data_IF_475857350394
#
_entry.id   IF_475857350394
#
_cell.length_a   1.000
_cell.length_b   1.000
_cell.length_c   1.000
_cell.angle_alpha   90.00
_cell.angle_beta   90.00
_cell.angle_gamma   90.00
#
_symmetry.space_group_name_H-M   'P 1'
#
loop_
_entity.id
_entity.type
_entity.pdbx_description
1 polymer ?
#
# COMPACT_ATOMS: atom_id res chain seq x y z
N UNK A 1 -12.67 -8.13 22.88
CA UNK A 1 -12.22 -8.37 21.67
C UNK A 1 -11.00 -6.91 21.27
N UNK A 2 -10.36 -6.74 20.97
CA UNK A 2 -9.28 -5.85 21.04
C UNK A 2 -9.33 -5.44 19.17
N UNK A 3 -9.72 -4.38 18.95
CA UNK A 3 -10.08 -3.49 17.10
C UNK A 3 -8.38 -3.89 17.25
N UNK A 4 -7.22 -4.33 16.13
CA UNK A 4 -6.06 -4.16 16.18
C UNK A 4 -5.96 -3.30 14.29
N UNK A 5 -5.75 -2.23 14.22
CA UNK A 5 -5.40 -1.54 12.74
C UNK A 5 -3.93 -1.73 11.99
N UNK A 6 -3.77 -2.83 11.17
CA UNK A 6 -2.62 -3.05 10.60
C UNK A 6 -2.58 -1.97 9.40
N UNK A 7 -1.60 -1.25 9.23
CA UNK A 7 -0.94 -0.32 8.03
C UNK A 7 -0.01 -0.62 7.60
N UNK A 8 0.95 -2.11 7.61
CA UNK A 8 2.06 -2.25 7.51
C UNK A 8 2.29 -3.61 6.90
N UNK A 9 3.50 -4.26 6.83
CA UNK A 9 3.82 -5.65 6.72
C UNK A 9 2.31 -7.00 7.52
N UNK A 10 1.65 -6.38 8.18
CA UNK A 10 0.45 -7.12 8.86
C UNK A 10 -0.75 -6.83 8.36
N UNK A 11 -0.23 -6.20 6.76
CA UNK A 11 -1.44 -6.26 5.98
C UNK A 11 -1.40 -7.67 5.07
N UNK A 12 -0.41 -8.50 5.42
CA UNK A 12 0.11 -9.92 5.07
C UNK A 12 -1.02 -10.56 5.98
N UNK A 13 -2.48 -11.44 5.39
CA UNK A 13 -3.31 -11.99 6.26
C UNK A 13 -2.56 -13.79 7.34
N UNK A 14 -2.05 -14.15 6.29
CA UNK A 14 -1.00 -15.21 6.07
C UNK A 14 -0.06 -15.03 7.37
N UNK A 15 0.72 -14.12 7.15
CA UNK A 15 1.39 -13.83 8.11
C UNK A 15 1.02 -13.49 9.57
N UNK A 16 -0.06 -12.67 9.29
CA UNK A 16 -0.84 -12.28 10.80
C UNK A 16 -1.28 -13.88 11.51
N UNK A 17 -1.64 -14.70 10.65
CA UNK A 17 -2.01 -16.18 11.42
C UNK A 17 -1.15 -16.77 11.47
N UNK A 18 -0.27 -16.88 11.07
CA UNK A 18 1.33 -17.40 11.55
C UNK A 18 1.63 -17.17 13.39
N UNK A 19 1.66 -15.47 13.09
CA UNK A 19 1.97 -14.82 14.15
C UNK A 19 1.55 -14.95 15.48
N UNK A 20 -0.11 -14.71 15.47
CA UNK A 20 -1.46 -14.54 16.43
C UNK A 20 -1.90 -15.91 16.21
N UNK A 21 -2.74 -16.18 15.09
CA UNK A 21 -3.59 -17.27 15.13
C UNK A 21 -5.16 -16.53 15.25
N UNK A 22 -5.47 -15.92 14.66
CA UNK A 22 -6.79 -15.15 14.99
C UNK A 22 -7.36 -16.18 13.47
N UNK A 23 -8.69 -16.01 14.18
CA UNK A 23 -10.26 -16.70 14.08
C UNK A 23 -11.35 -16.03 12.85
N UNK A 24 -11.11 -15.01 13.14
CA UNK A 24 -12.37 -13.55 12.29
C UNK A 24 -11.72 -13.25 11.18
N UNK A 25 -12.21 -12.87 9.68
CA UNK A 25 -11.81 -12.31 8.74
C UNK A 25 -11.80 -11.03 8.95
N UNK A 26 -10.45 -10.68 8.57
CA UNK A 26 -10.00 -8.63 8.87
C UNK A 26 -10.83 -8.54 8.06
N UNK A 27 -11.24 -6.53 8.27
CA UNK A 27 -12.14 -6.08 7.49
C UNK A 27 -11.12 -4.93 7.45
N UNK A 28 -11.17 -4.69 5.75
CA UNK A 28 -10.58 -3.10 5.10
C UNK A 28 -11.29 -2.03 6.07
N UNK A 29 -10.26 -1.05 6.38
CA UNK A 29 -10.97 0.43 7.07
C UNK A 29 -10.12 1.61 6.70
N UNK A 30 -9.79 2.44 7.04
CA UNK A 30 -9.25 3.55 6.95
C UNK A 30 -9.04 4.69 8.41
N UNK A 31 -8.10 5.15 8.15
CA UNK A 31 -7.35 5.99 9.17
C UNK A 31 -7.09 7.40 8.52
N UNK A 32 -7.61 8.33 8.64
CA UNK A 32 -7.66 10.06 8.55
C UNK A 32 -6.85 10.74 9.54
N UNK A 33 -6.20 11.80 9.14
CA UNK A 33 -5.37 12.64 9.53
C UNK A 33 -4.20 12.20 9.65
N UNK A 34 -3.75 10.91 8.94
CA UNK A 34 -2.22 10.09 9.24
C UNK A 34 -1.81 9.81 7.83
N UNK A 35 -0.39 9.78 8.05
CA UNK A 35 0.52 9.39 6.75
C UNK A 35 1.44 8.32 6.75
N UNK A 36 1.45 7.56 5.71
CA UNK A 36 1.86 6.11 5.74
C UNK A 36 3.13 6.94 5.29
N UNK A 37 4.37 6.64 6.36
CA UNK A 37 5.35 6.95 6.08
C UNK A 37 6.50 5.66 5.78
N UNK A 38 7.98 5.26 5.74
CA UNK A 38 8.88 4.05 5.73
C UNK A 38 9.98 4.61 6.80
N UNK A 39 9.53 5.92 7.70
CA UNK A 39 10.62 6.28 8.65
C UNK A 39 11.17 5.20 10.04
N UNK A 40 10.88 4.05 10.14
CA UNK A 40 11.28 3.41 10.92
C UNK A 40 12.18 2.46 10.52
N UNK A 41 13.26 2.65 11.09
CA UNK A 41 14.66 1.59 10.59
C UNK A 41 14.34 0.23 11.29
N UNK A 42 14.22 -0.61 10.43
CA UNK A 42 14.17 -2.28 10.69
C UNK A 42 15.50 -2.99 10.43
N UNK A 43 15.69 -3.30 11.74
CA UNK A 43 17.34 -4.06 12.03
C UNK A 43 16.95 -5.37 11.32
N UNK A 44 15.93 -6.49 11.44
CA UNK A 44 15.68 -7.52 10.50
C UNK A 44 15.24 -7.55 8.88
N UNK A 45 14.84 -6.27 8.46
CA UNK A 45 14.90 -5.91 6.80
C UNK A 45 15.98 -5.02 6.09
N UNK A 46 16.53 -4.50 7.05
CA UNK A 46 17.86 -3.35 6.82
C UNK A 46 17.56 -2.54 5.82
N UNK A 47 16.14 -1.50 6.17
CA UNK A 47 15.48 -1.15 5.58
C UNK A 47 14.71 -0.07 6.13
N UNK A 48 13.95 1.26 5.66
CA UNK A 48 12.87 1.97 6.24
C UNK A 48 11.29 0.93 5.72
N UNK A 49 11.05 0.85 7.45
CA UNK A 49 9.76 0.21 7.10
C UNK A 49 8.47 0.99 7.86
N UNK A 50 7.21 0.77 7.18
CA UNK A 50 6.13 1.31 7.35
C UNK A 50 6.07 2.31 8.85
N UNK A 51 5.41 3.11 8.91
CA UNK A 51 4.92 3.74 10.12
C UNK A 51 3.86 4.74 9.98
N UNK A 52 3.57 5.37 11.17
CA UNK A 52 2.26 6.59 10.59
C UNK A 52 2.75 7.97 11.76
N UNK A 53 2.82 8.81 10.60
CA UNK A 53 2.84 10.52 11.10
C UNK A 53 1.45 11.04 10.95
N UNK A 54 0.97 11.88 12.61
CA UNK A 54 -0.38 12.28 12.45
C UNK A 54 0.12 13.62 11.87
N UNK A 55 -1.18 14.40 10.90
CA UNK A 55 -0.87 15.33 10.38
C UNK A 55 -1.93 16.05 10.43
N UNK A 56 -2.99 15.86 10.96
CA UNK A 56 -4.05 16.31 12.00
C UNK A 56 -4.69 16.99 10.06
N UNK A 57 -5.01 16.61 8.76
CA UNK A 57 -5.55 16.83 7.52
C UNK A 57 -6.08 15.68 7.46
N UNK A 58 -7.79 15.70 7.47
CA UNK A 58 -8.51 14.84 7.27
C UNK A 58 -8.50 14.11 5.59
N UNK A 59 -8.08 14.91 4.76
CA UNK A 59 -7.82 14.25 3.81
C UNK A 59 -6.41 13.22 3.03
N UNK A 60 -5.92 13.32 4.52
CA UNK A 60 -4.65 12.28 4.50
C UNK A 60 -5.32 11.02 5.01
N UNK A 61 -5.09 10.16 4.47
CA UNK A 61 -5.67 9.09 5.15
C UNK A 61 -5.13 7.64 4.64
N UNK A 62 -4.73 6.51 5.44
CA UNK A 62 -4.14 5.44 5.52
C UNK A 62 -5.00 4.38 5.34
N UNK A 63 -5.10 3.14 4.50
CA UNK A 63 -6.02 2.38 4.13
C UNK A 63 -5.13 1.09 4.56
N UNK A 64 -6.06 0.30 5.36
CA UNK A 64 -5.60 -1.18 6.01
C UNK A 64 -6.15 -2.26 6.40
N UNK A 65 -6.06 -2.82 7.29
CA UNK A 65 -6.72 -3.73 7.90
C UNK A 65 -7.75 -4.19 9.27
N UNK A 66 -8.34 -4.01 9.94
CA UNK A 66 -8.76 -4.24 10.91
C UNK A 66 -9.20 -5.42 11.53
N UNK A 67 -8.19 -6.38 12.80
CA UNK A 67 -8.36 -7.54 13.04
C UNK A 67 -9.05 -7.66 14.23
N UNK A 68 -9.89 -8.58 14.91
CA UNK A 68 -10.24 -8.63 16.52
C UNK A 68 -9.32 -9.70 16.93
N UNK A 69 -8.67 -9.56 17.80
CA UNK A 69 -7.09 -10.23 18.79
C UNK A 69 -8.03 -10.10 20.04
N UNK A 70 -7.69 -11.08 21.22
CA UNK A 70 -7.83 -11.22 22.19
C UNK A 70 -6.42 -10.52 22.96
N UNK A 71 -6.49 -10.38 24.20
CA UNK A 71 -5.24 -9.79 25.17
C UNK A 71 -4.26 -10.81 25.06
N UNK A 72 -3.80 -11.90 24.56
CA UNK A 72 -3.04 -13.28 24.69
C UNK A 72 -2.49 -12.77 23.08
N UNK A 73 -3.41 -12.92 22.36
CA UNK A 73 -2.99 -12.69 20.70
C UNK A 73 -2.20 -11.36 20.40
N UNK A 74 -2.59 -10.04 21.04
CA UNK A 74 -1.82 -9.16 21.21
C UNK A 74 -0.66 -8.87 21.74
N UNK A 75 -0.54 -9.32 22.86
CA UNK A 75 0.29 -9.57 23.74
C UNK A 75 1.79 -9.99 22.62
N UNK A 76 1.26 -11.40 22.11
CA UNK A 76 2.55 -12.27 20.88
C UNK A 76 2.54 -10.95 20.28
N UNK A 77 1.81 -10.29 19.54
CA UNK A 77 1.73 -8.86 18.71
C UNK A 77 2.48 -8.13 18.79
N UNK A 78 3.19 -7.62 20.21
CA UNK A 78 3.82 -7.11 21.03
C UNK A 78 5.36 -7.66 20.75
N UNK A 79 5.44 -8.51 20.65
CA UNK A 79 7.07 -9.08 20.61
C UNK A 79 7.09 -9.06 19.26
N UNK A 80 6.47 -9.06 18.27
CA UNK A 80 6.52 -9.09 16.79
C UNK A 80 7.04 -7.52 16.26
N UNK A 81 5.83 -6.84 16.88
CA UNK A 81 6.73 -5.27 17.01
C UNK A 81 7.46 -4.67 17.54
N UNK A 82 8.22 -5.38 18.52
CA UNK A 82 9.20 -5.10 19.65
C UNK A 82 8.75 -3.88 20.32
N UNK A 83 7.48 -3.64 20.78
CA UNK A 83 7.27 -3.52 22.06
C UNK A 83 7.05 -4.11 23.29
N UNK A 84 8.16 -3.26 24.59
CA UNK A 84 7.83 -4.00 25.57
C UNK A 84 7.08 -2.96 26.49
N UNK A 85 6.40 -3.25 27.51
CA UNK A 85 5.88 -2.08 27.41
C UNK A 85 6.69 -2.17 29.03
N UNK A 86 7.74 -2.89 29.73
CA UNK A 86 8.39 -3.02 30.60
C UNK A 86 9.76 -2.22 31.05
N UNK A 87 9.90 -2.00 29.02
CA UNK A 87 11.32 -1.49 28.63
C UNK A 87 11.44 -0.89 27.58
N UNK A 88 10.64 0.01 27.48
CA UNK A 88 10.58 0.94 26.36
C UNK A 88 11.60 1.26 25.19
N UNK A 89 11.87 0.93 24.49
CA UNK A 89 12.95 1.14 23.16
C UNK A 89 12.16 2.86 22.85
N UNK A 90 13.06 3.80 22.58
CA UNK A 90 13.35 4.90 22.23
C UNK A 90 12.78 4.88 20.47
N UNK A 91 13.53 3.99 19.93
CA UNK A 91 13.13 4.01 18.12
C UNK A 91 12.18 2.44 18.01
N UNK A 92 11.22 2.04 19.28
CA UNK A 92 10.97 0.85 19.09
C UNK A 92 9.24 1.52 18.88
N UNK A 93 8.23 0.77 18.19
CA UNK A 93 6.73 0.98 18.11
C UNK A 93 6.45 0.91 19.70
N UNK A 94 4.88 1.14 19.74
CA UNK A 94 4.05 1.76 20.66
C UNK A 94 2.95 1.39 20.40
N UNK A 95 2.24 0.87 21.21
CA UNK A 95 0.79 0.52 21.28
C UNK A 95 0.30 2.19 20.99
N UNK A 96 -0.47 2.48 20.50
CA UNK A 96 -1.12 3.50 20.02
C UNK A 96 -3.22 3.67 19.72
N UNK A 97 -3.61 4.14 20.61
CA UNK A 97 -5.19 4.25 20.29
C UNK A 97 -5.75 5.18 19.03
N UNK A 98 -6.46 4.60 18.00
CA UNK A 98 -6.67 5.93 16.83
C UNK A 98 -7.93 5.69 16.76
N UNK A 99 -9.30 6.92 16.15
CA UNK A 99 -9.79 6.53 15.83
C UNK A 99 -10.00 6.70 14.05
N UNK A 100 -10.91 5.38 13.87
CA UNK A 100 -10.29 4.98 12.41
C UNK A 100 -12.01 5.89 12.07
N UNK A 101 -11.98 5.84 10.41
CA UNK A 101 -13.17 7.44 9.44
C UNK A 101 -14.19 6.71 10.03
N UNK A 102 -14.77 5.37 10.12
CA UNK A 102 -16.00 4.75 10.88
C UNK A 102 -16.19 5.28 12.08
N UNK A 103 -15.24 5.94 12.94
CA UNK A 103 -15.73 5.67 13.98
C UNK A 103 -15.37 4.70 14.94
N UNK A 104 -14.94 3.67 14.80
CA UNK A 104 -14.62 2.67 15.23
C UNK A 104 -13.36 2.85 15.79
N UNK A 105 -12.82 2.62 17.39
CA UNK A 105 -11.65 3.01 17.55
C UNK A 105 -10.59 1.62 18.05
N UNK A 106 -9.37 1.65 17.66
CA UNK A 106 -8.76 0.51 17.36
C UNK A 106 -6.97 1.10 18.00
N UNK A 107 -6.52 0.07 18.48
CA UNK A 107 -5.02 -0.48 18.73
C UNK A 107 -4.37 -0.08 17.48
N UNK A 108 -3.51 0.62 17.39
CA UNK A 108 -2.27 0.59 16.18
C UNK A 108 -0.98 0.59 16.89
N UNK A 109 0.28 0.20 16.16
CA UNK A 109 1.60 0.44 16.72
C UNK A 109 2.40 1.88 16.08
N UNK A 110 2.59 2.56 16.16
CA UNK A 110 4.04 3.65 15.91
C UNK A 110 4.75 4.26 16.29
N UNK A 111 5.77 4.19 15.81
CA UNK A 111 7.14 4.68 16.16
C UNK A 111 7.44 6.17 16.76
N UNK A 112 7.79 5.99 17.57
CA UNK A 112 7.63 7.53 18.18
C UNK A 112 8.55 8.44 17.36
N UNK A 113 10.13 7.99 16.76
CA UNK A 113 11.16 8.83 16.55
C UNK A 113 10.94 7.94 14.85
N UNK A 114 11.83 8.46 14.07
CA UNK A 114 11.81 8.05 12.63
C UNK A 114 13.07 8.79 12.06
N UNK A 115 13.36 8.51 10.70
CA UNK A 115 14.35 9.37 9.89
C UNK A 115 13.49 9.16 9.09
N UNK A 116 13.47 10.47 8.12
CA UNK A 116 12.40 10.53 6.73
C UNK A 116 13.31 10.28 5.88
N UNK A 117 14.93 10.22 5.52
CA UNK A 117 15.40 9.76 4.67
C UNK A 117 15.34 8.24 4.19
N UNK A 118 15.43 7.71 5.49
CA UNK A 118 15.27 6.19 4.70
C UNK A 118 14.13 6.08 3.96
N UNK A 119 14.45 4.79 3.19
CA UNK A 119 13.51 4.05 2.01
C UNK A 119 13.54 2.78 2.33
N UNK A 120 12.12 2.42 1.84
CA UNK A 120 11.84 0.93 2.03
C UNK A 120 12.64 0.21 0.95
N UNK A 121 12.72 -1.20 1.02
CA UNK A 121 13.61 -2.41 0.19
C UNK A 121 12.71 -2.49 -0.65
N UNK A 122 12.44 -3.11 -1.71
CA UNK A 122 11.54 -3.82 -3.10
C UNK A 122 10.59 -5.02 -2.27
N UNK A 123 12.13 -6.04 -1.24
CA UNK A 123 11.54 -7.30 -0.73
C UNK A 123 10.35 -6.84 0.12
N UNK A 124 10.58 -5.42 0.99
CA UNK A 124 10.09 -5.13 2.26
C UNK A 124 7.92 -5.04 1.19
N UNK A 125 8.56 -3.74 0.75
CA UNK A 125 7.15 -3.65 -0.55
C UNK A 125 6.56 -4.79 -1.22
N UNK A 126 7.14 -5.75 -1.45
CA UNK A 126 6.61 -6.87 -1.90
C UNK A 126 5.93 -7.47 -1.18
N UNK A 127 6.11 -7.67 0.22
CA UNK A 127 5.69 -8.49 1.14
C UNK A 127 4.47 -7.22 1.64
N UNK A 128 4.53 -6.47 1.57
CA UNK A 128 3.89 -5.21 1.80
C UNK A 128 2.53 -5.29 1.17
N UNK A 129 2.53 -5.49 -0.29
CA UNK A 129 1.66 -5.54 -1.40
C UNK A 129 1.15 -7.52 -1.30
N UNK A 130 1.40 -7.81 -0.32
CA UNK A 130 0.38 -9.01 -0.28
C UNK A 130 -1.13 -8.97 0.19
N UNK A 131 -0.86 -7.88 1.00
CA UNK A 131 -2.12 -7.69 1.21
C UNK A 131 -3.19 -6.30 0.84
N UNK A 132 -2.50 -6.40 -0.35
CA UNK A 132 -3.64 -5.27 -1.51
C UNK A 132 -4.56 -5.45 -1.59
N UNK A 133 -5.35 -6.10 -1.37
CA UNK A 133 -7.02 -7.00 -1.73
C UNK A 133 -7.51 -6.11 -0.52
N UNK A 134 -6.44 -5.66 0.57
CA UNK A 134 -7.37 -4.75 1.69
C UNK A 134 -7.60 -3.09 1.15
N UNK A 135 -6.78 -3.03 0.14
CA UNK A 135 -6.57 -1.55 -0.32
C UNK A 135 -6.90 -1.11 -1.80
N UNK A 136 -7.57 -0.04 -1.89
CA UNK A 136 -7.51 0.52 -3.15
C UNK A 136 -6.75 0.74 -4.48
N UNK A 137 -7.00 0.62 -5.81
CA UNK A 137 -5.86 0.61 -6.47
C UNK A 137 -4.88 2.17 -6.21
N UNK A 138 -5.61 2.65 -6.36
CA UNK A 138 -5.23 4.19 -6.20
C UNK A 138 -3.91 3.98 -5.07
N UNK A 139 -4.51 3.69 -4.01
CA UNK A 139 -3.52 3.54 -2.72
C UNK A 139 -2.64 3.01 -3.32
N UNK A 140 -2.65 1.53 -3.31
CA UNK A 140 -1.27 0.73 -3.16
C UNK A 140 -0.55 0.80 -4.88
N UNK A 141 -1.25 1.84 -5.79
CA UNK A 141 -0.83 2.34 -6.64
C UNK A 141 0.29 3.67 -6.74
N UNK A 142 0.12 3.82 -5.39
CA UNK A 142 1.09 4.89 -4.94
C UNK A 142 2.82 4.35 -4.77
N UNK A 143 2.68 3.41 -4.39
CA UNK A 143 3.59 2.80 -3.69
C UNK A 143 4.84 2.27 -5.04
N UNK A 144 3.90 1.78 -5.97
CA UNK A 144 5.28 2.19 -7.32
C UNK A 144 6.27 2.84 -7.58
N UNK A 145 5.97 4.40 -7.32
CA UNK A 145 6.36 5.17 -7.09
C UNK A 145 7.49 5.65 -6.11
N UNK A 146 7.42 5.44 -5.05
CA UNK A 146 8.44 5.36 -4.03
C UNK A 146 9.51 5.22 -4.27
N UNK A 147 10.95 5.98 -3.58
CA UNK A 147 12.15 6.04 -3.88
C UNK A 147 12.18 4.41 -2.95
N UNK A 148 13.47 3.20 -3.25
CA UNK A 148 13.43 2.63 -2.64
C UNK A 148 15.19 2.39 -2.58
N UNK A 149 15.57 1.96 -1.52
CA UNK A 149 17.32 1.62 -0.93
C UNK A 149 18.05 1.27 -2.08
N UNK A 150 17.77 0.51 -2.60
CA UNK A 150 18.53 -0.79 -3.48
C UNK A 150 19.07 -0.84 -5.26
N UNK A 151 18.36 0.55 -5.91
CA UNK A 151 18.10 1.03 -6.70
C UNK A 151 17.67 0.22 -7.86
N UNK A 152 17.04 -0.94 -7.65
CA UNK A 152 16.19 -1.82 -8.07
C UNK A 152 14.92 -1.39 -7.92
N UNK A 153 13.43 -1.47 -8.61
CA UNK A 153 12.42 -0.49 -9.05
C UNK A 153 11.22 -1.76 -8.66
N UNK A 154 10.17 -1.48 -7.58
CA UNK A 154 9.09 -2.14 -7.45
C UNK A 154 8.03 -2.06 -8.64
N UNK A 155 8.51 -1.38 -9.70
CA UNK A 155 7.53 -1.25 -10.93
C UNK A 155 8.08 -2.22 -11.56
N UNK A 156 9.09 -3.10 -11.69
CA UNK A 156 9.33 -4.26 -12.17
C UNK A 156 8.40 -5.39 -12.15
N UNK A 157 7.45 -5.15 -11.34
CA UNK A 157 6.37 -6.42 -10.51
C UNK A 157 5.05 -5.61 -10.28
N UNK A 158 4.94 -4.24 -11.45
CA UNK A 158 3.51 -3.91 -11.30
C UNK A 158 2.53 -5.19 -11.98
N UNK A 159 1.41 -4.94 -10.72
CA UNK A 159 0.09 -6.37 -11.28
C UNK A 159 -0.21 -5.38 -12.47
N UNK A 160 -0.92 -6.57 -13.27
CA UNK A 160 -1.84 -6.12 -14.79
C UNK A 160 -3.02 -5.64 -14.53
N UNK A 161 -3.43 -6.16 -12.91
CA UNK A 161 -4.91 -5.59 -12.54
C UNK A 161 -4.75 -3.93 -12.48
N UNK A 162 -3.23 -3.56 -11.79
CA UNK A 162 -3.47 -2.22 -11.51
C UNK A 162 -3.12 -1.01 -13.14
N UNK A 163 -2.56 -1.86 -14.07
CA UNK A 163 -2.99 -1.17 -15.18
C UNK A 163 -4.18 -1.71 -15.38
N UNK A 164 -4.94 -2.77 -15.56
CA UNK A 164 -6.69 -2.54 -15.91
C UNK A 164 -7.17 -1.43 -15.28
N UNK A 165 -7.08 -1.32 -14.02
CA UNK A 165 -7.73 -0.40 -12.95
C UNK A 165 -7.42 0.94 -13.77
N UNK A 166 -6.39 1.57 -13.83
CA UNK A 166 -5.60 2.66 -14.40
C UNK A 166 -6.80 3.10 -15.82
N UNK A 167 -6.45 1.98 -16.92
CA UNK A 167 -7.73 2.11 -18.40
C UNK A 167 -9.02 1.98 -17.55
N UNK A 168 -9.72 1.32 -16.97
CA UNK A 168 -10.80 1.55 -16.39
C UNK A 168 -11.26 2.53 -16.19
N UNK A 169 -10.43 3.55 -15.05
CA UNK A 169 -10.95 4.54 -14.46
C UNK A 169 -10.01 6.45 -15.29
N UNK A 170 -9.43 6.20 -16.06
CA UNK A 170 -8.79 6.98 -17.35
C UNK A 170 -7.51 7.16 -16.14
N UNK A 171 -6.68 6.80 -15.34
CA UNK A 171 -5.52 7.32 -14.71
C UNK A 171 -4.60 7.59 -15.31
N UNK A 172 -4.49 8.83 -16.29
CA UNK A 172 -3.41 9.03 -16.97
C UNK A 172 -1.95 8.96 -16.86
N UNK A 173 -1.71 8.98 -15.31
CA UNK A 173 0.03 8.86 -15.33
C UNK A 173 0.17 7.56 -14.49
N UNK A 174 -0.61 6.73 -13.88
CA UNK A 174 -0.59 5.11 -13.97
C UNK A 174 -0.93 5.17 -15.15
N UNK A 175 -1.49 5.16 -16.42
CA UNK A 175 -1.19 4.08 -17.35
C UNK A 175 0.43 4.47 -18.03
N UNK A 176 0.32 5.39 -18.23
CA UNK A 176 1.52 6.22 -18.97
C UNK A 176 3.09 5.61 -17.85
N UNK A 177 2.67 5.40 -16.66
CA UNK A 177 3.63 4.66 -15.59
C UNK A 177 3.67 3.83 -15.59
N UNK A 178 2.77 2.70 -16.21
CA UNK A 178 3.08 1.42 -16.30
C UNK A 178 3.53 1.38 -17.61
N UNK A 179 3.43 1.35 -18.27
CA UNK A 179 3.47 1.49 -20.34
C UNK A 179 5.07 1.81 -19.87
N UNK A 180 5.94 2.95 -19.46
CA UNK A 180 7.11 2.99 -19.95
C UNK A 180 7.61 2.09 -18.75
N UNK A 181 7.30 1.38 -17.97
CA UNK A 181 7.90 0.12 -17.20
C UNK A 181 7.17 -1.29 -17.85
N UNK A 182 7.62 -1.47 -19.57
CA UNK A 182 6.80 -2.74 -20.26
C UNK A 182 6.10 -3.28 -19.61
N UNK A 183 5.08 -2.96 -18.89
CA UNK A 183 3.46 -3.72 -19.22
C UNK A 183 3.03 -2.93 -20.40
N UNK A 184 1.98 -4.48 -20.58
CA UNK A 184 1.81 -4.44 -22.10
C UNK A 184 -0.15 -4.10 -21.97
N UNK A 185 -0.56 -3.41 -23.36
CA UNK A 185 -2.10 -3.18 -23.03
C UNK A 185 -2.70 -4.40 -23.75
N UNK A 186 -3.83 -5.04 -23.23
CA UNK A 186 -4.42 -5.98 -23.53
C UNK A 186 -5.27 -6.10 -25.00
N UNK A 187 -6.04 -6.66 -25.24
CA UNK A 187 -6.93 -6.63 -26.26
C UNK A 187 -8.38 -6.00 -25.78
N UNK A 188 -8.81 -5.74 -24.35
CA UNK A 188 -9.71 -5.54 -23.91
C UNK A 188 -9.70 -4.44 -23.73
N UNK A 189 -7.95 -3.88 -22.69
CA UNK A 189 -8.01 -2.43 -22.61
C UNK A 189 -7.81 -1.69 -23.87
N UNK A 190 -7.27 -2.08 -24.75
CA UNK A 190 -7.37 -1.43 -26.60
C UNK A 190 -8.71 -1.34 -26.88
N UNK A 191 -9.49 -1.81 -26.48
CA UNK A 191 -11.44 -1.64 -26.75
C UNK A 191 -11.93 -0.71 -26.29
N UNK A 192 -11.38 -0.96 -24.70
CA UNK A 192 -11.95 0.28 -23.69
C UNK A 192 -11.52 1.87 -24.56
N UNK A 193 -10.30 1.99 -24.47
CA UNK A 193 -9.44 3.02 -25.05
C UNK A 193 -9.88 3.68 -26.29
N UNK A 194 -10.32 2.34 -27.19
CA UNK A 194 -11.07 3.21 -28.22
C UNK A 194 -12.51 3.29 -28.38
N UNK A 195 -13.18 2.82 -27.21
CA UNK A 195 -14.21 3.48 -27.05
C UNK A 195 -14.90 4.95 -27.36
N UNK A 196 -15.75 5.11 -27.98
CA UNK A 196 -16.02 7.32 -28.57
C UNK A 196 -16.30 7.51 -26.82
N UNK A 197 -17.11 7.21 -26.32
CA UNK A 197 -16.92 7.37 -24.63
C UNK A 197 -15.95 7.55 -23.72
N UNK A 198 -15.24 6.85 -24.21
CA UNK A 198 -13.81 6.90 -22.94
C UNK A 198 -12.70 8.07 -23.51
N UNK A 199 -12.89 8.16 -24.78
CA UNK A 199 -11.75 9.07 -25.54
C UNK A 199 -12.76 10.37 -25.13
N UNK A 200 -14.08 10.37 -25.38
CA UNK A 200 -14.73 11.77 -24.95
C UNK A 200 -14.08 12.34 -23.66
N UNK A 201 -14.71 11.27 -22.72
CA UNK A 201 -13.88 11.95 -21.23
C UNK A 201 -12.68 11.42 -21.07
N UNK A 202 -11.68 10.90 -21.54
CA UNK A 202 -9.93 11.00 -21.06
C UNK A 202 -9.58 11.47 -22.12
N UNK A 203 -9.64 13.19 -22.54
CA UNK A 203 -8.62 14.06 -24.03
C UNK A 203 -7.21 13.65 -23.57
N UNK A 204 -7.07 14.08 -22.55
CA UNK A 204 -5.29 14.26 -22.48
C UNK A 204 -4.74 12.21 -22.24
N UNK A 205 -5.64 11.49 -21.48
CA UNK A 205 -5.04 10.32 -21.30
C UNK A 205 -4.64 9.60 -23.01
N UNK A 206 -6.04 10.23 -24.00
CA UNK A 206 -5.37 9.43 -25.01
C UNK A 206 -4.84 10.41 -26.11
N UNK A 207 -4.45 11.66 -25.96
CA UNK A 207 -3.15 12.37 -26.61
C UNK A 207 -1.64 11.40 -25.85
N UNK A 208 -1.51 11.33 -24.67
CA UNK A 208 -0.59 10.61 -24.37
C UNK A 208 -0.14 9.35 -24.52
N UNK A 209 -0.99 8.56 -25.31
CA UNK A 209 -1.03 7.26 -25.39
C UNK A 209 -0.97 7.27 -26.71
N UNK A 210 -0.90 8.13 -27.53
CA UNK A 210 -0.51 7.99 -28.96
C UNK A 210 0.22 7.64 -29.69
N UNK A 211 1.78 8.01 -28.87
CA UNK A 211 2.93 7.00 -29.08
C UNK A 211 2.97 5.67 -28.73
N UNK A 212 2.30 5.10 -27.81
CA UNK A 212 1.73 3.55 -27.43
C UNK A 212 1.09 3.05 -28.58
N UNK A 213 -0.05 3.57 -28.78
CA UNK A 213 -1.01 2.93 -29.34
C UNK A 213 -0.41 2.68 -30.90
N UNK A 214 0.15 3.44 -31.34
CA UNK A 214 1.11 3.66 -33.07
C UNK A 214 1.94 2.41 -33.00
N UNK A 215 2.57 2.33 -32.09
CA UNK A 215 3.73 1.06 -32.30
C UNK A 215 3.29 -0.42 -32.13
N UNK A 216 1.85 -0.71 -31.25
CA UNK A 216 1.22 -1.67 -30.77
C UNK A 216 0.59 -2.17 -32.42
N UNK A 217 0.24 -1.28 -33.56
CA UNK A 217 -0.52 -1.29 -34.93
C UNK A 217 0.65 -1.79 -35.46
N UNK A 218 1.91 -1.47 -35.57
CA UNK A 218 3.00 -1.87 -36.36
C UNK A 218 3.95 -3.49 -35.93
N UNK A 219 3.46 -4.29 -34.71
CA UNK A 219 3.31 -5.28 -34.68
C UNK A 219 2.46 -6.62 -34.45
N UNK A 220 1.29 -6.20 -35.44
CA UNK A 220 0.14 -7.00 -36.37
C UNK A 220 0.17 -7.15 -37.45
N UNK A 221 1.32 -6.05 -38.13
CA UNK A 221 1.54 -6.05 -39.70
C UNK A 221 2.77 -6.69 -40.05
#
# INVERSE_FOLDING_TARGET
>A
MITYFAYGSNLDVEQMRERVGFNSLPMPAQLSGYKLVFDKYSINRHCGVANLRYTGIVTDTVEGLVYQLNAEQLATLDRFEGFRPSRPSPTGYRRQEVSLTDGTTAITYIAPRGDMSLKPSVAYLQHFLKGKNALSPDYYGAFFRLPVNDGNQLRDHLPQKYLEYCVEHGKQLGILHALANHATLTTQMLSTINSPAYRANNPLTIAALQPYLDSSRRLVL
#
